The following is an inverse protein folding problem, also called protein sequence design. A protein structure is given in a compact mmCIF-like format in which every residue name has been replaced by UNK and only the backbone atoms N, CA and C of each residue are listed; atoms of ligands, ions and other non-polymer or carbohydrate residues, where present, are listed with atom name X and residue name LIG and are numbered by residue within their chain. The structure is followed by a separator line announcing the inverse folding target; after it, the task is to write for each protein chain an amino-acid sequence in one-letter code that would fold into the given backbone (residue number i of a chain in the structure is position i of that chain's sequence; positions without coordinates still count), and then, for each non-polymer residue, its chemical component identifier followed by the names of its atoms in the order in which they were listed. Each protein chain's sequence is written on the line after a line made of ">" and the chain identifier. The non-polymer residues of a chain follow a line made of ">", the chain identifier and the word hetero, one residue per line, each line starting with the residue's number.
data_IF_380495670275
#
_entry.id   IF_380495670275
#
_cell.length_a   1.000
_cell.length_b   1.000
_cell.length_c   1.000
_cell.angle_alpha   90.00
_cell.angle_beta   90.00
_cell.angle_gamma   90.00
#
_symmetry.space_group_name_H-M   'P 1'
#
loop_
_entity.id
_entity.type
_entity.pdbx_description
1 polymer ?
#
# COMPACT_ATOMS: atom_id res chain seq x y z
N UNK A 1 8.08 10.95 36.38
CA UNK A 1 7.82 9.47 35.90
C UNK A 1 8.82 8.46 36.56
N UNK A 2 10.14 8.73 36.82
CA UNK A 2 11.07 7.85 37.30
C UNK A 2 10.59 7.70 38.94
N UNK A 3 10.51 8.71 39.42
CA UNK A 3 10.37 8.32 41.07
C UNK A 3 8.72 7.62 40.93
N UNK A 4 7.50 7.89 40.03
CA UNK A 4 6.55 7.09 40.32
C UNK A 4 6.37 6.08 39.86
N UNK A 5 7.38 5.72 38.82
CA UNK A 5 7.24 3.82 38.38
C UNK A 5 8.27 3.45 39.46
N UNK A 6 8.83 3.74 39.93
CA UNK A 6 9.76 3.00 40.70
C UNK A 6 9.25 2.64 42.37
N UNK A 7 8.34 3.73 42.83
CA UNK A 7 7.94 3.87 44.29
C UNK A 7 7.02 2.87 43.95
N UNK A 8 6.35 2.75 43.04
CA UNK A 8 4.88 2.13 42.42
C UNK A 8 5.30 0.54 42.69
N UNK A 9 6.81 0.05 42.39
CA UNK A 9 7.01 -1.39 41.50
C UNK A 9 8.05 -1.57 43.23
N UNK A 10 7.56 -0.97 44.34
CA UNK A 10 8.15 -1.69 45.20
C UNK A 10 7.33 -2.89 45.76
N UNK A 11 8.16 -3.69 46.10
CA UNK A 11 7.34 -5.21 46.84
C UNK A 11 6.48 -5.87 45.94
N UNK A 12 6.98 -5.67 44.75
CA UNK A 12 6.31 -6.66 43.91
C UNK A 12 7.57 -7.79 43.43
N UNK A 13 6.98 -8.53 42.82
CA UNK A 13 7.84 -9.73 42.21
C UNK A 13 7.83 -9.87 40.37
N UNK A 14 8.36 -9.94 39.67
CA UNK A 14 7.47 -9.66 38.42
C UNK A 14 8.17 -10.53 37.47
N UNK A 15 7.81 -11.07 36.70
CA UNK A 15 8.62 -11.94 35.91
C UNK A 15 9.03 -11.04 34.59
N UNK A 16 7.69 -10.14 34.03
CA UNK A 16 7.68 -9.74 32.70
C UNK A 16 6.93 -8.01 33.60
N UNK A 17 7.62 -6.74 33.60
CA UNK A 17 7.11 -5.58 33.43
C UNK A 17 6.65 -4.82 31.92
N UNK A 18 5.62 -4.39 31.19
CA UNK A 18 5.32 -3.06 30.71
C UNK A 18 5.29 -1.96 31.04
N UNK A 19 5.74 -1.24 30.04
CA UNK A 19 5.70 0.03 31.15
C UNK A 19 4.94 1.08 29.55
N UNK A 20 3.90 1.32 29.74
CA UNK A 20 3.47 2.14 28.56
C UNK A 20 3.22 3.63 28.82
N UNK A 21 4.07 4.43 28.16
CA UNK A 21 4.11 5.96 28.17
C UNK A 21 4.02 6.42 27.01
N UNK A 22 3.83 7.89 26.68
CA UNK A 22 3.39 8.74 25.30
C UNK A 22 4.93 8.86 24.80
N UNK A 23 6.16 9.17 25.80
CA UNK A 23 7.59 9.48 25.51
C UNK A 23 8.63 8.53 25.70
N UNK A 24 7.81 7.02 26.57
CA UNK A 24 8.76 5.77 26.36
C UNK A 24 9.58 5.26 25.64
N UNK A 25 9.59 5.48 24.43
CA UNK A 25 10.59 5.29 23.37
C UNK A 25 12.27 6.72 23.67
N UNK A 26 11.97 7.69 24.04
CA UNK A 26 12.83 8.90 24.73
C UNK A 26 13.05 8.16 26.30
N UNK A 27 12.21 8.15 27.30
CA UNK A 27 12.65 7.60 28.52
C UNK A 27 13.48 6.34 28.67
N UNK A 28 12.99 5.49 27.92
CA UNK A 28 14.00 4.43 28.00
C UNK A 28 14.57 4.37 27.92
N UNK A 29 16.02 5.52 27.54
CA UNK A 29 17.23 5.40 26.46
C UNK A 29 18.44 5.55 28.01
N UNK A 30 17.68 6.48 28.94
CA UNK A 30 18.74 6.93 29.81
C UNK A 30 18.11 5.77 31.39
N UNK A 31 16.92 5.13 31.31
CA UNK A 31 16.14 4.50 32.38
C UNK A 31 17.65 3.78 33.23
N UNK A 32 18.32 3.04 32.73
CA UNK A 32 19.62 2.52 33.58
C UNK A 32 20.23 3.10 34.37
N UNK A 33 20.74 4.11 33.74
CA UNK A 33 21.18 5.51 34.56
C UNK A 33 20.82 6.18 35.50
N UNK A 34 19.20 6.54 35.02
CA UNK A 34 18.38 6.94 35.82
C UNK A 34 18.06 6.26 36.93
N UNK A 35 18.37 4.95 36.80
CA UNK A 35 17.69 3.78 37.94
C UNK A 35 19.14 3.80 38.95
N UNK A 36 19.64 4.27 38.51
CA UNK A 36 21.40 3.96 39.45
C UNK A 36 21.32 5.14 40.29
N UNK A 37 20.51 6.44 39.95
CA UNK A 37 20.73 7.49 40.69
C UNK A 37 19.52 7.68 42.03
N UNK A 38 18.85 6.81 41.87
CA UNK A 38 17.50 6.57 43.22
C UNK A 38 17.87 6.09 43.80
N UNK A 39 16.81 6.61 45.64
CA UNK A 39 17.47 5.82 46.52
C UNK A 39 17.47 4.44 46.37
N UNK A 40 18.12 3.99 47.15
CA UNK A 40 18.68 2.20 47.69
C UNK A 40 17.08 1.64 47.59
N UNK A 41 16.32 2.39 48.54
CA UNK A 41 15.10 1.53 48.63
C UNK A 41 14.16 1.32 47.46
N UNK A 42 13.89 2.46 46.69
CA UNK A 42 12.93 2.60 45.40
C UNK A 42 13.83 2.26 43.86
N UNK A 43 15.12 1.58 43.82
CA UNK A 43 15.55 1.53 43.16
C UNK A 43 15.50 -0.06 42.29
N UNK A 44 15.12 -0.36 40.84
CA UNK A 44 14.92 -1.06 40.74
C UNK A 44 15.94 -2.22 39.92
N UNK A 45 15.68 -3.60 40.38
CA UNK A 45 16.87 -4.65 40.01
C UNK A 45 16.47 -4.82 38.61
N UNK A 46 16.76 -3.67 37.37
CA UNK A 46 16.38 -3.88 36.32
C UNK A 46 17.54 -5.83 35.29
N UNK A 47 18.22 -5.95 36.47
CA UNK A 47 18.71 -7.51 35.53
C UNK A 47 17.68 -8.84 36.48
N UNK A 48 16.99 -8.44 37.59
CA UNK A 48 16.12 -9.62 37.83
C UNK A 48 14.57 -9.92 37.06
N UNK A 49 14.80 -9.20 36.05
CA UNK A 49 13.12 -9.48 35.14
C UNK A 49 13.22 -8.60 33.94
N UNK A 50 12.67 -9.22 33.04
CA UNK A 50 12.26 -8.56 31.95
C UNK A 50 11.65 -7.74 31.74
N UNK A 51 12.09 -6.54 31.74
CA UNK A 51 11.24 -5.21 31.46
C UNK A 51 11.33 -4.59 29.39
N UNK A 52 10.10 -3.91 29.70
CA UNK A 52 9.93 -3.20 28.02
C UNK A 52 9.32 -1.96 28.28
N UNK A 53 9.44 -1.45 27.41
CA UNK A 53 8.47 0.22 27.35
C UNK A 53 8.26 0.01 26.11
N UNK A 54 6.91 0.97 25.89
CA UNK A 54 6.10 0.74 24.62
C UNK A 54 5.54 2.42 24.76
N UNK A 55 5.33 2.57 23.62
CA UNK A 55 4.07 3.64 22.96
C UNK A 55 2.63 3.09 23.31
N UNK A 56 1.86 3.65 23.87
CA UNK A 56 -0.10 3.46 23.48
C UNK A 56 -0.20 3.59 22.46
N UNK A 57 -1.19 3.05 21.78
CA UNK A 57 -1.59 3.08 20.75
C UNK A 57 -1.95 3.84 20.04
N UNK A 58 -2.98 4.93 20.39
CA UNK A 58 -2.80 5.73 19.61
C UNK A 58 -2.00 6.98 19.63
N UNK A 59 -1.25 7.38 20.63
CA UNK A 59 0.25 7.83 21.07
C UNK A 59 1.18 7.65 20.03
N UNK A 60 1.43 5.97 19.54
CA UNK A 60 2.26 5.22 18.86
C UNK A 60 1.66 6.37 17.10
N UNK A 61 1.24 6.51 16.77
CA UNK A 61 0.77 7.47 15.55
C UNK A 61 1.17 8.55 15.51
N UNK A 62 1.39 9.36 16.98
CA UNK A 62 2.19 10.89 16.50
C UNK A 62 3.56 10.85 16.64
N UNK A 63 3.83 9.72 16.47
CA UNK A 63 5.59 9.19 16.08
C UNK A 63 5.89 8.81 14.69
N UNK A 64 7.35 9.46 14.34
CA UNK A 64 8.00 8.30 12.92
C UNK A 64 7.27 6.85 13.14
N UNK A 65 7.24 6.29 11.86
CA UNK A 65 6.99 4.77 11.30
C UNK A 65 7.75 3.73 12.06
N UNK A 66 9.16 4.48 12.18
CA UNK A 66 10.21 3.55 13.00
C UNK A 66 10.26 3.58 14.18
N UNK A 67 10.08 4.72 15.05
CA UNK A 67 9.75 4.95 16.43
C UNK A 67 8.31 3.83 16.89
N UNK A 68 7.61 3.88 15.81
CA UNK A 68 6.00 3.09 15.87
C UNK A 68 6.00 1.99 15.89
N UNK A 69 6.56 1.15 14.88
CA UNK A 69 7.42 -0.02 14.77
C UNK A 69 7.95 -0.68 15.85
N UNK A 70 9.23 -0.02 16.16
CA UNK A 70 9.81 -0.35 17.63
C UNK A 70 9.44 -0.46 19.30
N UNK A 71 8.10 0.41 18.91
CA UNK A 71 7.89 0.56 20.32
C UNK A 71 6.52 0.35 20.55
N UNK A 72 5.54 0.18 19.56
CA UNK A 72 4.51 0.31 19.47
C UNK A 72 3.92 -0.88 20.48
N UNK A 73 2.83 -0.73 21.37
CA UNK A 73 2.36 -1.55 22.07
C UNK A 73 1.54 -2.60 22.06
N UNK A 74 1.36 -2.81 20.61
CA UNK A 74 0.48 -4.19 19.65
C UNK A 74 2.16 -4.98 19.20
N UNK A 75 3.17 -4.46 19.40
CA UNK A 75 4.08 -5.47 19.15
C UNK A 75 4.89 -6.22 20.20
N UNK A 76 4.62 -5.58 21.15
CA UNK A 76 5.54 -6.22 22.64
C UNK A 76 4.63 -7.71 23.42
N UNK A 77 5.54 -8.61 23.34
CA UNK A 77 5.34 -9.74 24.28
C UNK A 77 4.17 -9.54 25.12
N UNK A 78 3.38 -10.44 25.67
CA UNK A 78 2.83 -10.64 26.96
C UNK A 78 1.58 -9.65 27.31
N UNK A 79 1.49 -8.37 26.04
CA UNK A 79 0.28 -7.14 26.53
C UNK A 79 -1.04 -7.77 26.15
N UNK A 80 -0.73 -8.56 25.40
CA UNK A 80 -2.19 -8.95 24.76
C UNK A 80 -2.75 -7.52 23.91
N UNK A 81 -4.58 -7.48 23.92
CA UNK A 81 -4.72 -6.85 22.98
C UNK A 81 -5.10 -5.50 23.75
N UNK A 82 -4.42 -4.63 24.34
CA UNK A 82 -4.48 -3.19 25.02
C UNK A 82 -3.95 -2.27 24.35
N UNK A 83 -4.49 -1.33 24.98
CA UNK A 83 -3.84 0.30 24.28
C UNK A 83 -3.15 1.29 25.15
N UNK A 84 -3.03 1.02 26.19
CA UNK A 84 -2.43 1.48 27.11
C UNK A 84 -2.86 2.59 27.61
N UNK A 85 -4.39 3.60 27.29
CA UNK A 85 -4.29 4.93 26.87
C UNK A 85 -5.47 4.87 27.84
N UNK A 86 -6.02 4.67 28.84
CA UNK A 86 -6.62 4.29 30.29
C UNK A 86 -6.50 5.42 31.13
N UNK A 87 -5.53 5.78 31.28
CA UNK A 87 -5.36 7.20 32.13
C UNK A 87 -6.13 8.47 31.34
N UNK A 88 -5.73 8.56 29.84
CA UNK A 88 -6.08 9.90 29.37
C UNK A 88 -7.87 9.90 29.16
N UNK A 89 -8.73 9.07 29.43
CA UNK A 89 -10.17 8.99 29.04
C UNK A 89 -10.92 10.01 29.71
N UNK A 90 -10.40 9.92 31.11
CA UNK A 90 -11.29 11.22 32.25
C UNK A 90 -10.65 12.82 32.14
N UNK A 91 -9.59 13.00 31.54
CA UNK A 91 -8.63 13.98 31.71
C UNK A 91 -8.83 15.10 30.92
N UNK A 92 -9.92 15.52 30.44
CA UNK A 92 -10.99 16.59 29.98
C UNK A 92 -9.56 18.33 30.57
N UNK A 93 -9.19 18.64 29.12
CA UNK A 93 -8.34 20.27 29.54
C UNK A 93 -9.98 20.87 29.99
N UNK A 94 -9.28 21.59 31.43
CA UNK A 94 -10.06 22.72 31.97
C UNK A 94 -10.64 22.25 33.35
N UNK A 95 -10.66 21.09 33.93
CA UNK A 95 -10.59 20.30 35.39
C UNK A 95 -10.13 21.20 36.22
N UNK A 96 -10.71 21.86 37.22
CA UNK A 96 -9.38 22.18 38.49
C UNK A 96 -9.37 21.19 39.11
N UNK A 97 -7.93 21.32 39.65
CA UNK A 97 -7.07 20.05 40.59
C UNK A 97 -7.58 19.18 41.20
N UNK A 98 -8.62 19.48 42.19
CA UNK A 98 -9.49 19.02 43.24
C UNK A 98 -10.65 18.33 42.90
N UNK A 99 -11.09 18.24 41.31
CA UNK A 99 -11.71 17.70 40.79
C UNK A 99 -11.36 16.54 39.74
N UNK A 100 -9.92 16.38 39.49
CA UNK A 100 -9.28 15.69 39.02
C UNK A 100 -8.74 14.82 40.30
N UNK A 101 -8.32 14.97 41.57
CA UNK A 101 -8.15 14.22 42.42
C UNK A 101 -9.46 13.39 42.80
N UNK A 102 -10.54 13.95 42.90
CA UNK A 102 -11.83 13.10 43.32
C UNK A 102 -12.37 11.86 42.41
N UNK A 103 -11.72 12.15 41.19
CA UNK A 103 -11.94 11.40 39.66
C UNK A 103 -11.32 10.22 39.83
N UNK A 104 -10.02 10.48 39.87
CA UNK A 104 -9.03 9.92 39.87
C UNK A 104 -9.22 8.90 40.67
N UNK A 105 -9.45 9.25 42.15
CA UNK A 105 -9.52 8.62 43.27
C UNK A 105 -10.24 7.78 43.33
N UNK A 106 -11.82 7.68 42.60
CA UNK A 106 -13.14 6.97 42.73
C UNK A 106 -12.78 5.97 41.58
N UNK A 107 -11.92 6.60 40.22
CA UNK A 107 -11.80 5.13 39.55
C UNK A 107 -10.60 4.37 39.79
N UNK A 108 -9.58 4.86 40.96
CA UNK A 108 -8.79 3.91 41.38
C UNK A 108 -9.55 2.78 42.21
N UNK A 109 -10.06 3.25 43.00
CA UNK A 109 -11.13 2.84 43.98
C UNK A 109 -11.65 1.70 43.26
N UNK A 110 -12.61 1.85 42.98
CA UNK A 110 -13.48 1.28 41.46
C UNK A 110 -12.75 0.11 40.79
N UNK A 111 -11.34 0.40 40.18
CA UNK A 111 -10.88 -0.36 39.88
C UNK A 111 -10.06 -1.32 40.40
N UNK A 112 -9.62 -1.43 42.08
CA UNK A 112 -9.38 -2.10 42.73
C UNK A 112 -10.58 -2.79 43.31
N UNK A 113 -11.51 -2.41 43.63
CA UNK A 113 -12.88 -3.57 43.76
C UNK A 113 -13.19 -4.61 42.56
N UNK A 114 -13.04 -3.65 41.27
CA UNK A 114 -13.76 -4.56 40.76
C UNK A 114 -12.47 -5.29 39.58
N UNK A 115 -11.52 -5.32 39.96
CA UNK A 115 -10.04 -5.69 39.33
C UNK A 115 -10.98 -7.39 39.07
N UNK A 116 -11.60 -8.48 40.23
CA UNK A 116 -11.45 -9.17 39.83
C UNK A 116 -12.64 -9.75 38.44
N UNK A 117 -13.50 -8.98 38.57
CA UNK A 117 -14.76 -9.55 37.81
C UNK A 117 -14.15 -8.90 36.40
N UNK A 118 -13.79 -7.59 36.26
CA UNK A 118 -13.49 -7.16 35.15
C UNK A 118 -12.15 -8.12 34.20
N UNK A 119 -11.46 -8.51 34.91
CA UNK A 119 -9.90 -9.40 34.87
C UNK A 119 -10.95 -10.87 34.42
N UNK A 120 -11.90 -11.62 34.92
CA UNK A 120 -12.88 -12.95 34.70
C UNK A 120 -13.50 -12.49 33.15
N UNK A 121 -14.50 -11.39 32.94
CA UNK A 121 -14.89 -10.91 31.45
C UNK A 121 -14.01 -10.48 30.43
N UNK A 122 -12.67 -10.34 30.85
CA UNK A 122 -11.52 -9.79 29.58
C UNK A 122 -11.47 -11.37 29.04
N UNK A 123 -10.94 -12.21 30.54
CA UNK A 123 -10.41 -13.72 29.98
C UNK A 123 -11.71 -14.49 29.36
N UNK A 124 -12.58 -14.52 29.44
CA UNK A 124 -13.51 -14.78 28.22
C UNK A 124 -13.49 -13.75 27.27
N UNK A 125 -13.74 -13.38 26.65
CA UNK A 125 -13.28 -12.43 25.53
C UNK A 125 -12.31 -12.73 24.79
N UNK A 126 -10.89 -12.58 25.43
CA UNK A 126 -9.73 -13.07 24.98
C UNK A 126 -9.63 -14.62 24.72
N UNK A 127 -10.25 -15.76 24.99
CA UNK A 127 -10.36 -16.93 24.66
C UNK A 127 -10.98 -16.85 23.11
N UNK A 128 -12.24 -16.36 23.14
CA UNK A 128 -13.11 -16.47 21.74
C UNK A 128 -12.25 -15.57 20.95
N UNK A 129 -11.81 -14.12 21.42
CA UNK A 129 -10.89 -13.74 20.62
C UNK A 129 -10.00 -14.60 19.73
N UNK A 130 -9.14 -15.01 20.69
CA UNK A 130 -8.25 -16.03 20.40
C UNK A 130 -8.48 -17.06 19.47
N UNK A 131 -9.28 -17.90 19.10
CA UNK A 131 -9.86 -18.85 18.78
C UNK A 131 -10.33 -18.41 17.18
N UNK A 132 -10.44 -17.10 17.18
CA UNK A 132 -10.60 -16.21 16.06
C UNK A 132 -9.09 -15.64 15.23
N UNK A 133 -8.50 -15.34 16.10
CA UNK A 133 -7.43 -14.97 15.55
C UNK A 133 -6.14 -16.39 14.95
N UNK A 134 -6.42 -17.56 15.60
CA UNK A 134 -5.51 -18.65 15.26
C UNK A 134 -6.53 -19.12 13.64
N UNK A 135 -7.40 -19.10 13.79
CA UNK A 135 -8.10 -19.58 12.53
C UNK A 135 -7.82 -18.73 11.66
N UNK A 136 -8.03 -17.35 11.76
CA UNK A 136 -7.53 -16.31 10.57
C UNK A 136 -5.93 -16.54 10.35
N UNK A 137 -4.98 -16.52 11.18
CA UNK A 137 -3.73 -17.26 11.05
C UNK A 137 -3.35 -18.25 10.26
N UNK A 138 -4.09 -19.50 10.41
CA UNK A 138 -4.19 -20.54 9.68
C UNK A 138 -4.41 -20.07 8.51
N UNK A 139 -5.76 -19.58 8.15
CA UNK A 139 -6.35 -19.47 6.60
C UNK A 139 -4.95 -18.46 5.47
N UNK A 140 -4.70 -17.46 6.23
CA UNK A 140 -3.61 -16.87 5.72
C UNK A 140 -1.79 -17.85 5.63
N UNK A 141 -2.13 -18.03 6.57
CA UNK A 141 -0.66 -19.14 6.28
C UNK A 141 -1.00 -20.24 5.18
N UNK A 142 -1.94 -20.65 5.24
CA UNK A 142 -2.16 -22.01 4.43
C UNK A 142 -1.64 -21.01 2.59
N UNK A 143 -1.66 -19.92 2.25
CA UNK A 143 -1.23 -19.72 1.00
C UNK A 143 0.14 -19.53 0.73
N UNK A 144 0.73 -19.19 2.08
CA UNK A 144 2.42 -18.50 2.17
C UNK A 144 3.18 -19.94 2.00
N UNK A 145 4.08 -19.56 0.84
CA UNK A 145 5.25 -21.05 0.74
C UNK A 145 5.90 -21.02 2.21
N UNK A 146 6.49 -22.11 1.92
CA UNK A 146 6.99 -22.35 3.29
C UNK A 146 8.49 -22.34 3.83
N UNK A 147 9.13 -22.13 2.98
CA UNK A 147 10.64 -20.88 2.95
C UNK A 147 10.36 -19.82 3.55
N UNK A 148 9.14 -19.08 3.16
CA UNK A 148 8.47 -17.54 3.24
C UNK A 148 8.97 -17.58 4.60
N UNK A 149 7.61 -18.55 5.15
CA UNK A 149 7.05 -18.72 6.84
C UNK A 149 8.32 -18.95 7.39
N UNK A 150 9.29 -19.61 6.77
CA UNK A 150 10.44 -19.93 7.63
C UNK A 150 11.62 -18.42 7.89
N UNK A 151 11.87 -18.11 6.31
CA UNK A 151 12.16 -17.02 6.91
C UNK A 151 11.93 -15.88 7.84
N UNK A 152 10.54 -15.62 7.40
CA UNK A 152 10.00 -14.79 8.57
C UNK A 152 9.84 -15.13 10.23
N UNK A 153 9.62 -16.21 10.23
CA UNK A 153 9.83 -16.73 11.47
C UNK A 153 11.35 -16.82 12.17
N UNK A 154 12.12 -16.96 11.38
CA UNK A 154 13.35 -16.48 11.88
C UNK A 154 13.91 -14.80 12.13
N UNK A 155 13.24 -14.04 11.43
CA UNK A 155 13.22 -12.62 11.59
C UNK A 155 12.79 -12.16 12.98
N UNK A 156 11.50 -12.97 13.17
CA UNK A 156 10.92 -12.37 14.22
C UNK A 156 11.87 -12.84 15.39
N UNK A 157 12.18 -13.94 15.67
CA UNK A 157 13.43 -14.61 16.26
C UNK A 157 14.40 -13.79 16.77
N UNK A 158 15.05 -13.60 15.56
CA UNK A 158 16.28 -12.78 15.52
C UNK A 158 16.04 -10.83 16.55
N UNK A 159 14.77 -10.66 15.89
CA UNK A 159 13.97 -9.14 16.41
C UNK A 159 14.22 -9.31 17.77
N UNK A 160 13.61 -10.46 18.26
CA UNK A 160 12.85 -10.10 19.90
C UNK A 160 13.99 -10.79 20.56
N UNK A 161 15.40 -11.47 19.61
CA UNK A 161 16.71 -11.53 20.69
C UNK A 161 17.49 -10.35 20.83
N UNK A 162 17.18 -9.34 20.09
CA UNK A 162 18.03 -8.36 19.58
C UNK A 162 17.85 -7.30 18.97
N UNK A 163 16.60 -6.54 19.28
CA UNK A 163 15.95 -5.35 18.50
C UNK A 163 17.08 -4.48 17.63
N UNK A 164 18.13 -4.55 17.53
CA UNK A 164 19.01 -4.10 16.48
C UNK A 164 19.13 -4.65 15.67
N UNK A 165 18.25 -6.16 14.97
CA UNK A 165 18.28 -6.76 13.84
C UNK A 165 16.87 -6.05 13.21
N UNK A 166 16.49 -6.71 11.75
CA UNK A 166 16.07 -5.75 10.87
C UNK A 166 14.68 -6.31 11.75
N UNK A 167 13.71 -4.96 12.07
CA UNK A 167 12.29 -4.82 12.71
C UNK A 167 11.64 -5.73 11.44
N UNK A 168 10.76 -6.78 11.70
CA UNK A 168 9.94 -7.67 10.83
C UNK A 168 8.34 -7.02 10.86
N UNK A 169 8.04 -6.19 11.21
CA UNK A 169 7.12 -5.00 11.83
C UNK A 169 6.99 -3.82 11.27
N UNK A 170 7.97 -3.27 10.91
CA UNK A 170 8.38 -2.14 10.08
C UNK A 170 7.64 -2.38 8.32
N UNK A 171 7.02 -1.95 7.86
CA UNK A 171 6.53 -1.78 6.38
C UNK A 171 7.62 -2.01 5.61
N UNK A 172 8.40 -3.22 5.01
CA UNK A 172 8.86 -3.24 4.02
C UNK A 172 8.49 -1.83 3.05
N UNK A 173 9.61 -0.90 3.13
CA UNK A 173 9.45 0.23 1.64
C UNK A 173 10.08 -0.50 1.07
N UNK A 174 9.14 -0.37 -0.18
CA UNK A 174 8.97 -1.30 -1.13
C UNK A 174 9.75 -0.16 -1.89
N UNK A 175 11.22 -0.37 -2.30
CA UNK A 175 12.62 0.42 -2.61
C UNK A 175 12.33 0.46 -4.49
N UNK A 176 10.17 0.80 -4.37
CA UNK A 176 10.16 0.64 -5.99
C UNK A 176 10.00 2.31 -5.76
N UNK A 177 11.02 3.23 -6.38
CA UNK A 177 10.55 4.48 -6.75
C UNK A 177 9.19 4.51 -7.63
N UNK A 178 8.58 5.40 -7.38
CA UNK A 178 7.55 5.96 -7.68
C UNK A 178 7.72 6.59 -9.22
N UNK A 179 6.58 6.07 -9.98
CA UNK A 179 6.61 6.98 -11.36
C UNK A 179 7.02 8.60 -11.71
N UNK A 180 7.02 9.32 -11.10
CA UNK A 180 7.75 10.25 -10.83
C UNK A 180 8.82 10.70 -10.91
N UNK A 181 9.35 9.46 -9.60
CA UNK A 181 10.75 9.56 -9.29
C UNK A 181 11.90 9.14 -10.29
N UNK A 182 11.19 7.81 -11.32
CA UNK A 182 11.51 6.70 -12.17
C UNK A 182 11.74 8.77 -13.83
N UNK A 183 10.40 9.00 -14.25
CA UNK A 183 10.41 9.98 -15.40
C UNK A 183 11.73 10.89 -14.90
N UNK A 184 12.05 11.00 -13.48
CA UNK A 184 12.90 12.15 -13.27
C UNK A 184 14.29 11.72 -13.66
N UNK A 185 14.36 10.56 -13.38
CA UNK A 185 15.75 9.62 -13.25
C UNK A 185 16.23 9.67 -14.83
N UNK A 186 15.25 9.21 -15.60
CA UNK A 186 15.00 8.78 -17.00
C UNK A 186 15.42 10.05 -17.53
N UNK A 187 15.00 11.35 -17.34
CA UNK A 187 15.21 12.79 -17.84
C UNK A 187 15.88 13.36 -17.50
N UNK A 188 16.96 12.71 -16.19
CA UNK A 188 18.53 13.48 -16.06
C UNK A 188 19.30 12.39 -16.88
N UNK A 189 19.01 11.45 -17.45
CA UNK A 189 19.82 10.44 -17.99
C UNK A 189 19.77 11.22 -19.61
N UNK A 190 18.17 11.75 -19.96
CA UNK A 190 18.41 12.49 -21.28
C UNK A 190 19.40 13.69 -21.19
N UNK A 191 19.00 14.16 -20.03
CA UNK A 191 20.10 15.62 -20.19
C UNK A 191 21.92 15.17 -20.25
N UNK A 192 21.81 14.67 -19.61
CA UNK A 192 23.26 14.62 -19.58
C UNK A 192 24.16 13.69 -20.64
N UNK A 193 23.13 12.69 -21.71
CA UNK A 193 23.36 12.41 -22.96
C UNK A 193 23.94 13.38 -24.12
N UNK A 194 22.56 14.91 -23.66
CA UNK A 194 22.74 15.81 -24.58
C UNK A 194 23.69 16.48 -24.16
N UNK A 195 24.13 16.31 -23.12
CA UNK A 195 25.29 17.62 -22.46
C UNK A 195 26.87 16.50 -23.15
N UNK A 196 26.79 15.55 -23.34
CA UNK A 196 27.55 14.30 -23.62
C UNK A 196 27.83 14.89 -25.28
N UNK A 197 26.89 15.46 -26.18
CA UNK A 197 26.84 15.60 -27.81
C UNK A 197 25.81 14.26 -27.86
N UNK A 198 25.39 12.76 -27.30
CA UNK A 198 25.04 11.30 -27.82
C UNK A 198 23.63 11.84 -28.17
N UNK A 199 22.31 13.01 -28.36
CA UNK A 199 21.69 12.99 -28.52
C UNK A 199 21.42 12.87 -29.86
N UNK A 200 20.52 12.53 -30.97
CA UNK A 200 20.68 13.19 -32.50
C UNK A 200 19.41 13.84 -32.44
N UNK A 201 18.44 14.05 -31.34
CA UNK A 201 17.42 15.41 -31.17
C UNK A 201 17.54 16.46 -30.93
N UNK A 202 17.58 18.03 -31.34
CA UNK A 202 17.69 19.18 -30.68
C UNK A 202 15.95 19.74 -30.30
N UNK A 203 15.69 20.15 -28.78
CA UNK A 203 14.31 21.31 -29.12
C UNK A 203 13.32 20.24 -28.50
N UNK A 204 13.21 19.24 -28.22
CA UNK A 204 12.20 18.52 -27.39
C UNK A 204 12.66 17.10 -26.71
N UNK A 205 12.17 17.28 -25.50
CA UNK A 205 12.47 15.61 -24.57
C UNK A 205 11.50 14.39 -24.88
N UNK A 206 12.77 13.59 -26.02
CA UNK A 206 12.14 12.34 -25.68
C UNK A 206 11.47 11.48 -24.63
N UNK A 207 11.88 11.79 -23.18
CA UNK A 207 11.22 11.74 -22.22
C UNK A 207 9.64 12.11 -22.03
N UNK A 208 9.74 13.45 -22.43
CA UNK A 208 8.46 14.29 -22.63
C UNK A 208 7.80 13.74 -23.50
N UNK A 209 7.76 13.05 -24.35
CA UNK A 209 7.21 12.27 -25.92
C UNK A 209 7.09 11.18 -25.01
N UNK A 210 7.16 10.15 -24.36
CA UNK A 210 7.12 9.00 -23.80
C UNK A 210 5.73 9.24 -22.83
N UNK A 211 6.67 9.98 -22.44
CA UNK A 211 5.40 10.39 -21.24
C UNK A 211 3.91 10.69 -21.56
N UNK A 212 3.93 11.62 -22.62
CA UNK A 212 2.59 11.97 -23.52
C UNK A 212 1.66 11.23 -23.73
N UNK A 213 2.89 9.88 -24.14
CA UNK A 213 2.13 8.71 -25.05
C UNK A 213 1.39 8.01 -23.68
N UNK A 214 2.18 7.82 -22.42
CA UNK A 214 1.39 6.85 -21.74
C UNK A 214 0.08 8.23 -21.13
N UNK A 215 0.32 8.99 -20.66
CA UNK A 215 -1.01 9.76 -20.67
C UNK A 215 -1.48 9.72 -21.43
N UNK A 216 -1.65 9.57 -22.76
CA UNK A 216 -3.12 9.05 -23.90
C UNK A 216 -3.73 8.25 -23.45
N UNK A 217 -2.77 7.21 -23.13
CA UNK A 217 -3.19 5.56 -23.28
C UNK A 217 -4.33 5.64 -21.59
N UNK A 218 -3.58 6.06 -20.76
CA UNK A 218 -4.09 6.49 -19.60
C UNK A 218 -5.41 6.88 -19.80
N UNK A 219 -5.91 8.22 -20.56
CA UNK A 219 -6.80 8.68 -20.69
C UNK A 219 -7.76 7.86 -21.38
N UNK A 220 -7.16 7.22 -23.09
CA UNK A 220 -8.20 5.84 -23.11
C UNK A 220 -9.03 5.13 -22.46
N UNK A 221 -7.94 4.62 -21.35
CA UNK A 221 -8.38 3.42 -20.36
C UNK A 221 -9.20 4.11 -19.66
N UNK A 222 -9.47 5.24 -19.38
CA UNK A 222 -9.81 6.00 -18.08
C UNK A 222 -11.71 6.15 -18.99
N UNK A 223 -12.30 6.49 -20.05
CA UNK A 223 -12.95 6.58 -20.78
C UNK A 223 -13.38 5.11 -21.31
N UNK A 224 -12.40 4.06 -21.58
CA UNK A 224 -13.14 2.89 -21.71
C UNK A 224 -13.91 2.04 -20.37
N UNK A 225 -13.42 2.30 -18.92
CA UNK A 225 -13.67 1.86 -17.81
C UNK A 225 -14.66 2.54 -17.26
N UNK A 226 -14.84 3.80 -17.97
CA UNK A 226 -16.20 4.81 -17.71
C UNK A 226 -17.51 4.21 -18.91
N UNK A 227 -17.22 3.55 -20.25
CA UNK A 227 -18.10 3.19 -20.87
C UNK A 227 -19.00 1.97 -20.39
N UNK A 228 -17.75 1.11 -19.62
CA UNK A 228 -17.62 0.08 -19.19
C UNK A 228 -18.74 -0.33 -18.06
N UNK A 229 -18.57 0.85 -17.02
CA UNK A 229 -19.88 1.09 -16.11
C UNK A 229 -21.53 0.90 -16.05
N UNK A 230 -21.64 -0.06 -15.51
CA UNK A 230 -23.67 -0.35 -15.38
C UNK A 230 -24.38 0.63 -15.21
N UNK A 231 -24.00 2.08 -14.52
CA UNK A 231 -24.80 2.95 -14.16
C UNK A 231 -25.67 3.53 -15.46
N UNK A 232 -26.94 3.81 -15.24
CA UNK A 232 -27.52 4.75 -16.26
C UNK A 232 -26.45 6.10 -17.09
N UNK A 233 -26.62 5.75 -18.05
CA UNK A 233 -26.18 7.16 -19.02
C UNK A 233 -27.04 8.33 -18.81
N UNK A 234 -26.44 9.10 -18.28
CA UNK A 234 -27.23 10.80 -18.07
C UNK A 234 -26.69 11.64 -18.88
N UNK A 235 -27.26 12.80 -19.32
CA UNK A 235 -26.67 13.17 -20.27
C UNK A 235 -25.65 14.25 -19.60
N UNK A 236 -25.41 14.50 -18.47
CA UNK A 236 -24.36 14.91 -18.10
C UNK A 236 -23.16 14.60 -18.06
N UNK A 237 -23.51 13.07 -17.97
CA UNK A 237 -22.37 11.88 -18.34
C UNK A 237 -21.80 11.51 -20.23
N UNK A 238 -22.75 11.73 -20.82
CA UNK A 238 -23.01 12.18 -22.21
C UNK A 238 -21.70 13.15 -22.46
N UNK A 239 -22.07 14.42 -22.20
CA UNK A 239 -21.46 15.38 -22.22
C UNK A 239 -19.75 15.92 -21.77
N UNK A 240 -19.90 14.86 -20.73
CA UNK A 240 -18.55 14.59 -20.11
C UNK A 240 -17.54 13.97 -21.04
N UNK A 241 -18.15 12.31 -21.40
CA UNK A 241 -17.48 12.13 -22.45
C UNK A 241 -17.30 12.43 -23.37
N UNK A 242 -17.96 13.29 -23.76
CA UNK A 242 -17.68 13.86 -25.30
C UNK A 242 -16.51 15.01 -25.30
N UNK A 243 -16.61 15.65 -24.01
CA UNK A 243 -15.28 16.66 -23.38
C UNK A 243 -14.40 15.83 -23.47
N UNK A 244 -14.19 14.63 -22.69
CA UNK A 244 -12.78 13.93 -22.72
C UNK A 244 -12.78 13.52 -23.49
N UNK A 245 -13.33 12.83 -25.04
CA UNK A 245 -13.15 12.49 -26.60
C UNK A 245 -12.34 13.74 -27.26
N UNK A 246 -12.88 15.01 -26.85
CA UNK A 246 -12.48 15.75 -27.85
C UNK A 246 -11.24 16.50 -27.24
N UNK A 247 -11.02 16.05 -25.89
CA UNK A 247 -9.68 16.70 -25.20
C UNK A 247 -8.48 15.35 -25.55
N UNK A 248 -8.68 14.30 -25.44
CA UNK A 248 -8.29 12.86 -26.57
C UNK A 248 -8.08 13.56 -27.84
N UNK A 249 -8.48 13.97 -28.82
CA UNK A 249 -8.07 13.87 -30.20
C UNK A 249 -7.13 15.45 -30.18
N UNK A 250 -7.34 16.27 -29.43
CA UNK A 250 -6.04 17.25 -29.32
C UNK A 250 -5.08 16.65 -28.58
N UNK A 251 -4.92 16.09 -27.61
CA UNK A 251 -3.83 15.41 -27.17
C UNK A 251 -2.77 14.12 -27.77
N UNK A 252 -3.68 13.66 -28.71
CA UNK A 252 -3.55 12.65 -30.11
C UNK A 252 -2.82 13.47 -31.01
N UNK A 253 -3.34 14.20 -31.65
CA UNK A 253 -2.66 15.63 -32.98
C UNK A 253 -2.16 16.06 -32.41
N UNK A 254 -1.24 16.31 -31.22
CA UNK A 254 0.18 17.48 -30.89
C UNK A 254 1.11 15.80 -30.63
N UNK A 255 0.44 14.94 -30.67
CA UNK A 255 1.42 13.68 -29.97
C UNK A 255 2.04 13.03 -31.91
N UNK A 256 1.32 13.15 -32.78
CA UNK A 256 1.69 12.81 -33.75
C UNK A 256 2.85 13.88 -34.09
N UNK A 257 2.32 15.05 -34.30
CA UNK A 257 3.48 15.39 -34.91
C UNK A 257 4.95 15.72 -34.00
N UNK A 258 5.43 14.73 -32.79
CA UNK A 258 5.97 14.66 -32.45
C UNK A 258 6.62 13.37 -32.75
N UNK A 259 5.42 12.22 -33.10
CA UNK A 259 5.63 10.71 -33.20
C UNK A 259 6.64 10.79 -34.50
N UNK A 260 6.56 12.04 -35.52
CA UNK A 260 7.00 12.04 -36.87
C UNK A 260 8.60 12.16 -36.79
N UNK A 261 8.82 13.03 -35.61
CA UNK A 261 10.50 13.22 -35.09
C UNK A 261 11.28 11.88 -34.49
N UNK A 262 10.53 11.51 -33.54
CA UNK A 262 10.74 10.56 -32.81
C UNK A 262 10.73 9.18 -33.28
N UNK A 263 9.62 8.47 -34.14
CA UNK A 263 9.40 7.56 -34.79
C UNK A 263 8.60 7.44 -35.91
N UNK A 264 9.58 7.60 -37.11
CA UNK A 264 9.44 7.97 -38.65
C UNK A 264 8.61 6.75 -38.93
N UNK A 265 8.96 5.54 -38.24
CA UNK A 265 8.52 3.57 -38.57
C UNK A 265 6.93 4.21 -38.62
N UNK A 266 6.42 4.89 -37.38
CA UNK A 266 5.25 4.91 -37.11
C UNK A 266 3.97 5.06 -38.69
N UNK A 267 4.78 6.32 -39.30
CA UNK A 267 4.05 6.82 -40.20
C UNK A 267 3.52 5.83 -40.99
N UNK A 268 4.59 4.49 -41.29
CA UNK A 268 3.65 3.18 -42.56
C UNK A 268 2.99 2.52 -41.47
N UNK A 269 3.73 2.66 -40.17
CA UNK A 269 2.44 1.53 -39.47
C UNK A 269 1.08 1.94 -39.38
N UNK A 270 0.68 3.22 -39.17
CA UNK A 270 -0.16 4.04 -39.35
C UNK A 270 -0.87 3.79 -40.64
N UNK A 271 -0.37 3.96 -41.94
CA UNK A 271 -0.59 3.80 -43.50
C UNK A 271 -1.04 2.43 -43.66
N UNK A 272 -0.42 1.71 -43.33
CA UNK A 272 -0.68 0.04 -43.56
C UNK A 272 -1.97 -0.65 -42.53
N UNK A 273 -2.06 0.70 -41.10
CA UNK A 273 -3.34 0.21 -40.20
C UNK A 273 -5.02 0.37 -41.27
N UNK A 274 -4.38 1.60 -41.78
CA UNK A 274 -5.50 2.37 -42.75
C UNK A 274 -5.86 1.70 -43.90
N UNK A 275 -4.74 0.99 -44.31
CA UNK A 275 -5.17 0.14 -45.81
C UNK A 275 -6.15 -0.95 -45.41
N UNK A 276 -5.27 -1.91 -44.08
CA UNK A 276 -6.13 -2.99 -43.84
C UNK A 276 -7.50 -2.72 -43.45
N UNK A 277 -7.97 -1.72 -43.17
CA UNK A 277 -9.22 -0.76 -42.60
C UNK A 277 -10.04 -1.28 -43.88
N UNK A 278 -11.56 -1.75 -43.58
CA UNK A 278 -12.53 -1.96 -44.34
C UNK A 278 -12.98 -0.25 -44.39
N UNK A 279 -13.37 -0.07 -45.55
CA UNK A 279 -13.37 1.20 -46.45
C UNK A 279 -14.79 1.34 -45.60
N UNK A 280 -15.78 0.80 -45.70
CA UNK A 280 -17.21 0.94 -44.81
C UNK A 280 -17.50 1.02 -43.64
N UNK A 281 -16.56 0.51 -42.93
CA UNK A 281 -16.46 0.52 -41.21
C UNK A 281 -15.94 2.26 -41.07
N UNK A 282 -17.14 2.56 -39.88
CA UNK A 282 -16.38 3.78 -39.15
C UNK A 282 -15.02 3.83 -38.44
N UNK A 283 -14.74 5.66 -38.90
CA UNK A 283 -13.40 5.74 -37.87
C UNK A 283 -13.33 5.16 -36.69
N UNK A 284 -12.23 5.22 -36.05
CA UNK A 284 -11.92 4.25 -34.55
C UNK A 284 -12.48 5.51 -33.78
N UNK A 285 -12.75 5.38 -32.91
CA UNK A 285 -13.38 6.58 -31.60
C UNK A 285 -12.14 6.48 -31.02
N UNK A 286 -11.83 7.82 -30.39
CA UNK A 286 -11.09 8.25 -29.66
C UNK A 286 -10.26 7.38 -28.61
N UNK A 287 -10.89 6.84 -27.84
CA UNK A 287 -10.64 5.72 -27.00
C UNK A 287 -9.89 4.41 -27.68
N UNK A 288 -10.03 3.54 -28.84
CA UNK A 288 -9.80 2.98 -29.38
C UNK A 288 -8.31 3.21 -30.26
N UNK A 289 -8.13 4.49 -30.62
CA UNK A 289 -7.26 4.79 -31.72
C UNK A 289 -5.90 4.03 -30.86
N UNK A 290 -5.26 3.45 -32.31
CA UNK A 290 -3.73 2.95 -31.52
C UNK A 290 -2.66 4.14 -31.85
N UNK A 291 -2.01 3.94 -30.57
CA UNK A 291 -0.59 5.21 -30.67
C UNK A 291 0.50 4.73 -31.41
N UNK A 292 0.71 3.51 -31.60
CA UNK A 292 1.88 3.21 -32.18
C UNK A 292 2.84 3.36 -31.25
N UNK A 293 3.06 3.46 -29.79
CA UNK A 293 3.95 3.34 -29.57
C UNK A 293 4.91 2.78 -29.17
N UNK A 294 6.19 2.96 -29.06
CA UNK A 294 7.35 1.18 -29.66
C UNK A 294 7.57 0.30 -28.77
N UNK A 295 6.47 -0.03 -27.82
CA UNK A 295 6.04 -1.35 -27.46
C UNK A 295 4.83 -1.44 -28.26
N UNK A 296 4.20 -1.08 -29.11
CA UNK A 296 3.32 -1.50 -30.10
C UNK A 296 3.73 -1.04 -31.64
N UNK A 297 4.63 -0.96 -31.90
CA UNK A 297 5.49 -1.09 -33.29
C UNK A 297 5.49 -2.66 -33.72
N UNK A 298 4.80 -2.56 -34.84
CA UNK A 298 5.69 -4.40 -35.68
C UNK A 298 6.68 -4.46 -35.32
N UNK A 299 6.96 -5.69 -35.46
CA UNK A 299 8.52 -6.07 -35.33
C UNK A 299 8.54 -6.74 -36.48
N UNK A 300 8.91 -6.00 -37.42
CA UNK A 300 8.82 -6.29 -39.13
C UNK A 300 10.87 -6.62 -39.04
N UNK A 301 10.95 -7.61 -39.31
CA UNK A 301 12.71 -8.35 -39.19
C UNK A 301 13.27 -8.46 -37.87
N UNK A 302 14.66 -8.20 -37.87
CA UNK A 302 15.78 -7.82 -37.05
C UNK A 302 16.16 -6.36 -36.83
N UNK A 303 15.59 -5.41 -37.48
CA UNK A 303 15.84 -4.28 -36.89
C UNK A 303 15.75 -3.67 -35.41
N UNK A 304 16.95 -3.33 -34.87
CA UNK A 304 16.72 -2.94 -33.39
C UNK A 304 15.75 -1.83 -32.65
N UNK A 305 15.76 -1.27 -34.14
CA UNK A 305 15.07 0.50 -34.13
C UNK A 305 13.43 0.25 -33.59
N UNK A 306 13.27 -0.82 -34.45
CA UNK A 306 11.13 -0.62 -34.78
C UNK A 306 11.43 0.72 -35.85
N UNK A 307 11.76 1.42 -36.58
CA UNK A 307 11.74 2.49 -36.83
C UNK A 307 11.70 3.65 -35.79
N UNK A 308 12.19 3.43 -34.51
CA UNK A 308 12.05 4.48 -33.62
C UNK A 308 13.63 5.01 -33.52
N UNK A 309 13.99 6.38 -32.95
CA UNK A 309 15.16 6.71 -33.09
C UNK A 309 16.12 6.09 -31.64
N UNK A 310 17.38 5.73 -31.53
CA UNK A 310 17.89 4.99 -30.64
C UNK A 310 17.55 5.59 -28.72
N UNK A 311 17.73 4.74 -28.50
CA UNK A 311 17.33 4.71 -26.89
C UNK A 311 15.54 5.01 -26.37
N UNK A 312 14.64 4.88 -27.50
CA UNK A 312 13.73 5.49 -26.61
C UNK A 312 12.68 4.12 -26.41
N UNK A 313 13.38 2.48 -27.40
CA UNK A 313 12.91 1.39 -26.65
C UNK A 313 13.35 1.13 -24.43
N UNK A 314 14.39 1.45 -24.81
CA UNK A 314 15.19 1.40 -23.63
C UNK A 314 14.26 2.40 -22.62
N UNK A 315 14.02 3.73 -22.82
CA UNK A 315 13.33 4.60 -22.00
C UNK A 315 11.98 4.12 -21.95
N UNK A 316 11.06 3.59 -22.39
CA UNK A 316 9.79 2.63 -22.97
C UNK A 316 10.00 1.76 -21.37
N UNK A 317 10.91 1.06 -21.53
CA UNK A 317 10.73 -0.47 -20.79
C UNK A 317 11.31 0.23 -19.78
N UNK A 318 11.76 0.90 -19.52
CA UNK A 318 12.12 1.81 -17.72
C UNK A 318 10.79 2.37 -16.99
N UNK A 319 10.39 3.20 -18.15
CA UNK A 319 8.80 3.55 -17.55
C UNK A 319 7.62 2.40 -17.52
N UNK A 320 7.40 1.16 -18.51
CA UNK A 320 6.66 0.83 -18.29
C UNK A 320 7.56 -0.31 -16.92
N UNK A 321 8.10 -0.85 -16.39
CA UNK A 321 8.95 -1.68 -15.50
C UNK A 321 8.00 -0.87 -14.26
N UNK A 322 8.78 0.53 -14.47
CA UNK A 322 8.02 1.50 -12.96
C UNK A 322 6.19 1.38 -12.62
N UNK A 323 5.51 1.57 -14.32
CA UNK A 323 4.27 1.23 -14.10
C UNK A 323 3.99 0.03 -13.48
N UNK A 324 4.27 -1.13 -14.03
CA UNK A 324 3.91 -2.58 -13.38
C UNK A 324 4.55 -2.88 -12.03
N UNK A 325 5.19 -2.42 -11.58
CA UNK A 325 5.62 -2.27 -10.12
C UNK A 325 4.47 -1.43 -9.28
N UNK A 326 4.77 -0.40 -9.36
CA UNK A 326 3.62 1.18 -9.21
C UNK A 326 1.81 0.64 -9.11
N UNK A 327 1.75 0.05 -9.86
CA UNK A 327 0.22 -0.90 -10.28
C UNK A 327 0.18 -1.89 -9.04
N UNK A 328 1.17 -2.92 -8.97
CA UNK A 328 0.78 -3.74 -8.04
C UNK A 328 1.12 -3.47 -6.85
N UNK A 329 1.75 -2.77 -6.51
CA UNK A 329 1.41 -2.12 -4.80
C UNK A 329 0.36 -1.46 -4.85
N UNK A 330 -0.21 -0.48 -5.54
CA UNK A 330 -1.78 0.10 -5.45
C UNK A 330 -2.39 -1.44 -5.55
N UNK A 331 -2.72 -2.33 -6.80
CA UNK A 331 -3.70 -3.38 -6.32
C UNK A 331 -3.87 -4.09 -5.29
N UNK A 332 -2.05 -4.40 -4.59
CA UNK A 332 -2.46 -4.89 -3.52
C UNK A 332 -3.04 -4.34 -2.24
N UNK A 333 -2.14 -3.17 -2.08
CA UNK A 333 -3.14 -2.49 -1.27
C UNK A 333 -5.17 -2.30 -0.91
N UNK A 334 -4.95 -2.06 -2.05
CA UNK A 334 -6.90 -1.96 -2.84
C UNK A 334 -7.67 -2.98 -2.56
N UNK A 335 -6.85 -4.31 -2.96
CA UNK A 335 -7.27 -5.50 -2.49
C UNK A 335 -7.06 -6.38 -0.63
N UNK A 336 -6.45 -5.64 -0.03
CA UNK A 336 -6.38 -5.51 1.39
C UNK A 336 -7.72 -4.53 1.75
N UNK A 337 -7.67 -3.33 0.91
CA UNK A 337 -9.02 -2.65 1.79
C UNK A 337 -10.45 -3.28 1.29
N UNK A 338 -10.54 -3.61 0.62
CA UNK A 338 -11.45 -3.97 -0.22
C UNK A 338 -12.21 -5.32 0.84
N UNK A 339 -10.97 -6.82 0.78
CA UNK A 339 -11.05 -7.44 1.85
C UNK A 339 -11.48 -7.13 3.41
N UNK A 340 -10.94 -5.95 4.26
CA UNK A 340 -11.39 -5.63 5.10
C UNK A 340 -12.87 -5.08 5.23
N UNK A 341 -13.26 -4.61 4.15
CA UNK A 341 -14.58 -3.85 4.02
C UNK A 341 -15.66 -5.12 3.55
N UNK A 342 -15.06 -5.32 3.05
CA UNK A 342 -16.52 -6.84 3.14
C UNK A 342 -16.22 -7.48 4.81
N UNK A 343 -15.06 -7.94 5.17
CA UNK A 343 -14.96 -8.69 6.37
C UNK A 343 -15.96 -7.37 7.31
N UNK A 344 -15.74 -5.94 7.54
CA UNK A 344 -16.28 -5.03 8.22
C UNK A 344 -17.47 -5.28 8.18
N UNK A 345 -18.30 -5.13 6.54
CA UNK A 345 -19.24 -5.23 6.46
C UNK A 345 -20.38 -6.26 7.32
N UNK A 346 -20.17 -7.66 6.58
CA UNK A 346 -20.76 -9.23 7.21
C UNK A 346 -20.74 -8.62 8.61
N UNK A 347 -19.31 -8.69 9.41
CA UNK A 347 -20.28 -8.70 11.24
C UNK A 347 -20.42 -7.60 11.46
N UNK A 348 -20.57 -6.19 10.85
CA UNK A 348 -21.21 -4.99 11.95
C UNK A 348 -21.96 -4.56 11.30
N UNK A 349 -22.85 -4.46 10.01
CA UNK A 349 -23.73 -3.78 9.11
C UNK A 349 -25.01 -4.65 9.06
N UNK A 350 -25.77 -4.36 9.66
CA UNK A 350 -27.44 -4.61 9.60
C UNK A 350 -28.41 -3.41 9.56
N UNK A 351 -29.47 -3.87 8.66
CA UNK A 351 -30.27 -2.81 8.11
C UNK A 351 -30.43 -2.74 6.47
N UNK A 352 -31.28 -2.20 5.71
CA UNK A 352 -31.04 -1.77 4.36
C UNK A 352 -30.32 -0.61 3.98
N UNK A 353 -30.36 0.67 5.02
CA UNK A 353 -29.51 1.84 4.33
C UNK A 353 -27.89 1.61 4.76
N UNK A 354 -27.81 0.97 5.59
CA UNK A 354 -25.80 1.10 5.96
C UNK A 354 -25.44 -0.63 4.86
N UNK A 355 -26.39 -0.90 4.80
CA UNK A 355 -25.73 -2.52 3.95
C UNK A 355 -25.78 -1.55 2.31
N UNK A 356 -27.16 -1.30 2.25
CA UNK A 356 -26.66 -0.39 0.65
C UNK A 356 -25.23 0.33 0.47
N UNK A 357 -24.92 1.61 1.54
CA UNK A 357 -23.79 2.37 1.76
C UNK A 357 -23.15 1.03 1.47
N UNK A 358 -22.77 0.59 2.78
CA UNK A 358 -21.34 -0.36 2.59
C UNK A 358 -21.26 -0.98 1.16
N UNK A 359 -22.32 -1.62 0.31
CA UNK A 359 -21.93 -1.75 -0.61
C UNK A 359 -21.74 -0.99 -1.81
N UNK A 360 -22.28 0.11 -1.95
CA UNK A 360 -21.51 1.12 -2.75
C UNK A 360 -19.81 1.20 -2.57
N UNK A 361 -19.53 1.29 -1.52
CA UNK A 361 -18.29 1.48 -1.55
C UNK A 361 -17.44 0.21 -1.21
N UNK A 362 -18.11 -0.58 -1.15
CA UNK A 362 -17.12 -1.96 -1.85
C UNK A 362 -16.93 -1.79 -3.20
N UNK A 363 -17.96 -1.56 -4.23
CA UNK A 363 -17.99 -1.43 -5.35
C UNK A 363 -17.03 -0.06 -6.11
N UNK A 364 -17.14 0.84 -4.93
CA UNK A 364 -16.59 1.74 -5.54
C UNK A 364 -14.75 1.36 -5.73
N UNK A 365 -14.08 0.47 -4.50
CA UNK A 365 -12.77 0.41 -4.65
C UNK A 365 -12.87 -1.13 -5.35
N UNK A 366 -14.14 -1.89 -5.46
CA UNK A 366 -14.22 -2.87 -6.66
C UNK A 366 -13.69 -2.09 -7.88
N UNK A 367 -14.42 -1.19 -8.59
CA UNK A 367 -13.80 -0.65 -9.59
C UNK A 367 -12.50 0.32 -9.96
N UNK A 368 -12.09 0.71 -8.88
CA UNK A 368 -10.68 0.92 -8.04
C UNK A 368 -9.79 -0.34 -8.50
N UNK A 369 -9.91 -1.37 -8.33
CA UNK A 369 -9.20 -2.95 -8.46
C UNK A 369 -8.92 -3.28 -9.43
N UNK A 370 -9.89 -2.95 -10.51
CA UNK A 370 -10.40 -3.56 -11.54
C UNK A 370 -9.54 -2.21 -12.50
N UNK A 371 -9.53 -1.09 -12.41
CA UNK A 371 -9.05 0.22 -12.80
C UNK A 371 -7.26 -0.06 -12.60
N UNK A 372 -6.45 -0.23 -11.86
CA UNK A 372 -5.06 -0.47 -11.37
C UNK A 372 -4.82 -2.17 -11.86
N UNK A 373 -5.73 -3.70 -12.01
CA UNK A 373 -5.30 -4.48 -12.58
C UNK A 373 -4.98 -4.26 -14.51
N UNK A 374 -6.05 -3.21 -14.83
CA UNK A 374 -5.76 -2.75 -16.78
C UNK A 374 -4.38 -2.03 -16.76
N UNK A 375 -4.05 -1.28 -15.65
CA UNK A 375 -2.92 -0.34 -16.00
C UNK A 375 -1.93 -1.59 -15.76
N UNK A 376 -1.98 -2.43 -14.73
CA UNK A 376 -0.46 -3.41 -14.84
C UNK A 376 -0.77 -4.07 -16.44
N UNK A 377 -1.75 -4.98 -16.68
CA UNK A 377 -1.89 -5.71 -17.35
C UNK A 377 -1.65 -4.92 -19.02
N UNK A 378 -2.09 -3.89 -19.08
CA UNK A 378 -1.59 -2.76 -20.56
C UNK A 378 -0.06 -2.82 -20.24
N UNK A 379 0.63 -2.27 -19.08
CA UNK A 379 1.91 -2.06 -18.73
C UNK A 379 2.67 -3.37 -18.98
N UNK A 380 2.09 -4.17 -18.85
CA UNK A 380 2.79 -5.57 -18.98
C UNK A 380 2.81 -6.23 -20.36
N UNK A 381 1.87 -6.13 -20.93
CA UNK A 381 1.85 -6.70 -22.20
C UNK A 381 2.82 -5.22 -23.12
N UNK A 382 2.98 -4.18 -22.76
CA UNK A 382 4.01 -3.29 -23.65
C UNK A 382 5.63 -3.56 -22.99
N UNK A 383 5.78 -4.35 -21.87
CA UNK A 383 7.04 -4.77 -21.22
C UNK A 383 7.35 -5.93 -22.76
N UNK A 384 6.08 -6.85 -22.76
CA UNK A 384 6.39 -8.48 -23.63
C UNK A 384 6.35 -7.75 -25.51
N UNK A 385 5.99 -6.47 -25.70
CA UNK A 385 6.01 -6.46 -26.69
C UNK A 385 7.92 -5.78 -26.96
N UNK A 386 8.17 -5.07 -25.94
CA UNK A 386 9.66 -4.29 -26.34
C UNK A 386 11.04 -5.61 -25.94
N UNK A 387 10.26 -6.68 -25.95
CA UNK A 387 11.21 -8.32 -25.51
C UNK A 387 11.55 -8.11 -24.07
N UNK A 388 10.89 -7.71 -22.75
CA UNK A 388 10.99 -7.86 -21.51
C UNK A 388 12.09 -6.54 -20.61
N UNK A 389 11.47 -7.23 -19.62
CA UNK A 389 12.29 -5.63 -18.91
C UNK A 389 13.87 -6.28 -18.39
N UNK A 390 14.84 -5.52 -17.68
CA UNK A 390 15.96 -5.76 -17.93
C UNK A 390 16.08 -7.25 -16.56
N UNK A 391 17.51 -7.71 -16.64
CA UNK A 391 18.00 -8.92 -15.99
C UNK A 391 17.27 -8.58 -14.61
N UNK A 392 16.32 -9.42 -13.79
CA UNK A 392 16.00 -9.14 -12.58
C UNK A 392 14.84 -9.36 -12.21
N UNK A 393 13.79 -8.62 -13.17
CA UNK A 393 12.67 -8.43 -12.71
C UNK A 393 11.38 -9.24 -13.38
N UNK A 394 11.34 -10.38 -12.93
CA UNK A 394 10.38 -11.26 -13.87
C UNK A 394 8.57 -10.79 -13.10
N UNK A 395 8.21 -10.12 -14.25
CA UNK A 395 6.87 -9.50 -14.67
C UNK A 395 5.83 -10.95 -14.76
N UNK A 396 4.79 -11.27 -14.21
CA UNK A 396 3.90 -12.37 -14.26
C UNK A 396 2.70 -11.92 -14.82
N UNK A 397 2.05 -12.36 -15.81
CA UNK A 397 0.82 -12.19 -16.03
C UNK A 397 -0.31 -12.13 -15.47
N UNK A 398 -1.35 -10.84 -15.27
CA UNK A 398 -2.32 -10.58 -13.78
C UNK A 398 -3.50 -11.22 -14.43
N UNK A 399 -4.21 -12.83 -14.29
CA UNK A 399 -5.14 -13.28 -14.83
C UNK A 399 -6.38 -12.62 -14.06
N UNK A 400 -7.70 -12.72 -14.58
CA UNK A 400 -8.82 -12.20 -14.03
C UNK A 400 -8.98 -13.18 -12.62
N UNK A 401 -8.92 -13.78 -12.36
CA UNK A 401 -9.05 -14.76 -11.12
C UNK A 401 -7.73 -13.96 -9.99
N UNK A 402 -6.72 -13.63 -10.11
CA UNK A 402 -5.83 -13.17 -9.50
C UNK A 402 -6.83 -11.68 -8.72
N UNK A 403 -7.36 -11.13 -9.05
CA UNK A 403 -7.82 -9.68 -8.94
C UNK A 403 -9.58 -10.23 -8.11
N UNK A 404 -9.91 -11.67 -8.21
CA UNK A 404 -10.97 -11.61 -7.41
C UNK A 404 -11.07 -12.13 -6.01
N UNK A 405 -11.32 -11.46 -5.44
CA UNK A 405 -11.84 -12.06 -3.98
C UNK A 405 -12.74 -13.22 -3.72
N UNK A 406 -12.55 -14.61 -4.41
CA UNK A 406 -14.14 -15.64 -4.55
C UNK A 406 -14.42 -15.62 -3.07
N UNK A 407 -15.40 -15.36 -3.23
CA UNK A 407 -16.43 -16.56 -2.16
C UNK A 407 -17.50 -15.58 -0.86
N UNK A 408 -17.60 -14.15 -0.75
CA UNK A 408 -17.92 -13.31 0.42
C UNK A 408 -19.84 -13.17 -0.03
N UNK A 409 -20.00 -14.48 -0.38
CA UNK A 409 -21.87 -14.32 -0.25
C UNK A 409 -22.60 -14.96 0.68
N UNK A 410 -21.76 -16.04 1.48
CA UNK A 410 -22.08 -17.27 2.34
C UNK A 410 -21.07 -17.11 3.32
N UNK A 411 -21.64 -17.22 4.69
CA UNK A 411 -20.93 -17.73 5.95
C UNK A 411 -19.44 -18.45 6.01
N UNK A 412 -19.18 -18.50 4.54
CA UNK A 412 -18.18 -19.56 4.43
C UNK A 412 -16.66 -18.93 3.62
N UNK A 413 -15.81 -18.58 4.38
CA UNK A 413 -14.68 -17.96 3.97
C UNK A 413 -13.84 -18.81 2.99
N UNK A 414 -13.95 -18.61 1.52
CA UNK A 414 -13.08 -19.15 0.61
C UNK A 414 -11.76 -18.49 -0.39
N UNK A 415 -10.76 -18.52 0.62
CA UNK A 415 -9.81 -19.23 -0.70
C UNK A 415 -9.67 -19.16 -1.97
N UNK A 416 -8.64 -18.00 -2.38
CA UNK A 416 -7.81 -17.43 -4.10
C UNK A 416 -7.37 -16.57 -4.15
N UNK A 417 -7.58 -15.52 -3.62
CA UNK A 417 -7.34 -13.82 -4.05
C UNK A 417 -5.73 -13.91 -3.38
N UNK A 418 -4.55 -15.11 -2.69
CA UNK A 418 -3.79 -14.76 -2.14
C UNK A 418 -2.32 -15.08 -2.48
N UNK A 419 -2.48 -15.38 -4.12
CA UNK A 419 -1.23 -15.64 -4.58
C UNK A 419 -0.84 -14.23 -5.48
N UNK A 420 -1.01 -13.57 -5.05
CA UNK A 420 -0.30 -11.96 -5.13
C UNK A 420 0.00 -11.13 -4.29
N UNK A 421 -0.82 -10.89 -3.25
CA UNK A 421 -0.44 -10.11 -1.79
C UNK A 421 0.58 -10.46 -1.55
N UNK A 422 1.40 -11.67 -1.21
CA UNK A 422 2.76 -12.15 -0.76
C UNK A 422 4.08 -12.85 -1.53
N UNK A 423 3.87 -12.04 -3.35
CA UNK A 423 5.19 -11.95 -3.75
C UNK A 423 4.80 -10.58 -4.43
#
# INVERSE_FOLDING_TARGET
>A
MDYIIMSALVGFNLMLLTISYDIACQWKKTLPERNKKMPKAIRLPLDKFTYQCALPVWHAGSHNEDCQADNGLSFKEGVGKSDGEGVEHDAGRGQRVDSLEDKIDSHNYSKNIGQGEALQRKLIVAISERDCQVEAFKEVSRTVEADVKTAWKQMIKAWLKDPSMPNPYTPSRTDCPSEAEVRLAVKRDEDAALAAGQSPLEGSSATAFLVAGLQIEEAQRRIITQLAGTALVTADREEKLHDWRRALLVKIGKFRELQKRYMPGAAQALLNLETDRDEEAPPPKPEKIKLFMPSQMPSEGADPLRGCVSGLIRMETTLRASQCLNALVTLRARLHAKRHLITFWNANVAGQVQSTKARTLIDQVGERVEASAHKYRRAWEALIGLGGAEEGVKFRELRPEDVQLDGCQHKIICNRALKYIFI
#
